data_IF_849065106055
#
_entry.id   IF_849065106055
#
_cell.length_a   1.000
_cell.length_b   1.000
_cell.length_c   1.000
_cell.angle_alpha   90.00
_cell.angle_beta   90.00
_cell.angle_gamma   90.00
#
_symmetry.space_group_name_H-M   'P 1'
#
loop_
_entity.id
_entity.type
_entity.pdbx_description
1 polymer ?
#
# COMPACT_ATOMS: atom_id res chain seq x y z
N UNK A 1 -22.98 5.16 -3.43
CA UNK A 1 -21.97 5.98 -3.67
C UNK A 1 -21.84 5.82 -2.06
N UNK A 2 -21.08 4.77 -2.09
CA UNK A 2 -20.86 4.29 -0.09
C UNK A 2 -19.69 3.96 0.44
N UNK A 3 -18.84 3.60 -0.72
CA UNK A 3 -17.62 2.93 -0.46
C UNK A 3 -16.38 3.78 -0.71
N UNK A 4 -16.25 5.27 -1.03
CA UNK A 4 -15.04 5.78 -0.87
C UNK A 4 -15.26 7.44 0.35
N UNK A 5 -16.42 7.26 1.12
CA UNK A 5 -16.26 7.92 2.16
C UNK A 5 -15.39 7.22 3.34
N UNK A 6 -14.92 6.49 3.31
CA UNK A 6 -14.01 6.18 4.64
C UNK A 6 -12.57 6.58 4.50
N UNK A 7 -12.24 6.68 3.12
CA UNK A 7 -10.86 7.01 2.61
C UNK A 7 -10.18 8.48 2.77
N UNK A 8 -12.14 9.45 2.73
CA UNK A 8 -11.65 11.21 2.57
C UNK A 8 -11.53 11.20 4.03
N UNK A 9 -12.22 10.36 5.28
CA UNK A 9 -12.46 10.81 6.38
C UNK A 9 -10.73 10.74 6.94
N UNK A 10 -9.89 10.14 6.91
CA UNK A 10 -8.83 9.46 6.95
C UNK A 10 -7.76 10.20 6.29
N UNK A 11 -7.85 10.96 5.62
CA UNK A 11 -6.60 11.98 5.00
C UNK A 11 -6.26 13.21 5.86
N UNK A 12 -7.09 13.85 6.96
CA UNK A 12 -6.93 14.99 8.12
C UNK A 12 -5.74 14.41 8.71
N UNK A 13 -5.76 13.35 9.89
CA UNK A 13 -4.66 13.31 10.68
C UNK A 13 -3.50 12.30 9.95
N UNK A 14 -3.93 11.85 8.51
CA UNK A 14 -2.53 11.78 8.03
C UNK A 14 -1.71 13.63 7.47
N UNK A 15 -2.86 14.00 6.97
CA UNK A 15 -1.77 15.43 7.03
C UNK A 15 -1.28 16.20 8.11
N UNK A 16 -2.16 15.92 8.62
CA UNK A 16 -1.11 16.84 10.69
C UNK A 16 0.74 15.98 10.90
N UNK A 17 0.03 14.92 10.87
CA UNK A 17 1.34 13.72 10.89
C UNK A 17 2.42 14.31 10.31
N UNK A 18 2.22 14.43 8.81
CA UNK A 18 3.48 15.29 8.09
C UNK A 18 3.87 16.65 8.38
N UNK A 19 2.97 17.33 8.58
CA UNK A 19 3.31 18.98 8.81
C UNK A 19 3.80 19.10 10.59
N UNK A 20 3.02 17.99 11.09
CA UNK A 20 4.06 17.79 12.51
C UNK A 20 5.86 17.32 12.41
N UNK A 21 6.38 16.69 10.87
CA UNK A 21 7.66 16.13 11.04
C UNK A 21 7.44 15.13 11.43
N UNK A 22 6.76 14.24 11.68
CA UNK A 22 6.35 12.81 12.12
C UNK A 22 7.26 12.62 10.94
N UNK A 23 8.70 11.73 10.66
CA UNK A 23 9.41 10.94 9.89
C UNK A 23 8.44 9.83 10.12
N UNK A 24 7.84 8.95 9.59
CA UNK A 24 7.06 7.60 9.44
C UNK A 24 8.39 6.74 9.14
N UNK A 25 8.95 6.42 9.98
CA UNK A 25 9.86 5.41 9.88
C UNK A 25 10.98 5.40 8.57
N UNK A 26 11.79 6.24 9.02
CA UNK A 26 13.11 6.85 8.28
C UNK A 26 14.16 6.18 8.91
N UNK A 27 14.22 4.59 9.50
CA UNK A 27 15.41 4.46 9.95
C UNK A 27 16.30 3.93 8.85
N UNK A 28 17.67 4.71 8.93
CA UNK A 28 18.51 3.86 7.24
C UNK A 28 18.29 2.33 7.62
N UNK A 29 18.99 1.99 6.44
CA UNK A 29 18.79 0.43 6.29
C UNK A 29 19.75 0.04 7.24
N UNK A 30 20.97 0.75 7.57
CA UNK A 30 22.51 0.12 8.34
C UNK A 30 21.36 0.36 10.00
N UNK A 31 20.89 1.51 10.25
CA UNK A 31 20.22 1.20 11.61
C UNK A 31 19.36 0.52 12.19
N UNK A 32 18.77 -0.37 11.02
CA UNK A 32 17.97 -1.51 11.25
C UNK A 32 18.89 -2.63 11.18
N UNK A 33 19.61 -2.53 10.50
CA UNK A 33 20.77 -3.27 10.71
C UNK A 33 21.30 -4.03 11.97
N UNK A 34 21.66 -2.99 12.27
CA UNK A 34 22.55 -3.02 13.69
C UNK A 34 21.64 -3.37 15.02
N UNK A 35 20.04 -2.74 14.82
CA UNK A 35 19.56 -3.08 15.58
C UNK A 35 19.02 -4.92 15.98
N UNK A 36 18.88 -5.25 14.33
CA UNK A 36 18.43 -6.80 14.05
C UNK A 36 19.91 -7.79 15.11
N UNK A 37 21.20 -7.30 14.21
CA UNK A 37 22.46 -7.68 15.19
C UNK A 37 22.42 -8.04 16.80
N UNK A 38 21.80 -6.95 16.77
CA UNK A 38 21.92 -6.74 18.66
C UNK A 38 20.78 -6.77 19.55
N UNK A 39 19.48 -6.77 18.93
CA UNK A 39 18.62 -7.26 19.38
C UNK A 39 17.43 -8.55 19.42
N UNK A 40 17.13 -8.52 17.71
CA UNK A 40 16.81 -9.22 16.82
C UNK A 40 16.73 -11.17 17.46
N UNK A 41 15.79 -11.61 18.46
CA UNK A 41 15.78 -13.03 18.99
C UNK A 41 14.73 -13.88 18.56
N UNK A 42 14.13 -13.67 17.68
CA UNK A 42 13.62 -14.43 16.82
C UNK A 42 13.88 -15.63 16.02
N UNK A 43 13.98 -17.04 16.16
CA UNK A 43 14.88 -17.97 16.01
C UNK A 43 13.86 -18.69 14.40
N UNK A 44 12.63 -18.73 14.49
CA UNK A 44 11.85 -18.81 13.04
C UNK A 44 11.14 -17.61 12.08
N UNK A 45 11.69 -18.05 11.10
CA UNK A 45 11.88 -16.74 10.14
C UNK A 45 11.85 -17.52 8.76
N UNK A 46 10.27 -16.61 8.18
CA UNK A 46 9.83 -16.57 6.76
C UNK A 46 10.45 -15.58 6.01
N UNK A 47 10.90 -15.61 5.66
CA UNK A 47 11.37 -14.14 4.23
C UNK A 47 10.72 -14.59 3.03
N UNK A 48 9.81 -13.42 2.71
CA UNK A 48 9.63 -13.33 1.25
C UNK A 48 10.22 -12.52 0.31
N UNK A 49 11.05 -13.25 -0.76
CA UNK A 49 11.81 -12.43 -1.95
C UNK A 49 10.23 -12.10 -3.00
N UNK A 50 10.33 -11.01 -3.49
CA UNK A 50 9.91 -10.81 -4.48
C UNK A 50 10.53 -10.97 -5.95
N UNK A 51 10.14 -11.10 -6.98
CA UNK A 51 10.68 -11.06 -8.09
C UNK A 51 11.12 -9.75 -8.99
N UNK A 52 10.29 -8.96 -8.65
CA UNK A 52 10.39 -7.27 -9.56
C UNK A 52 9.94 -6.73 -8.43
N UNK A 53 10.99 -6.45 -7.76
CA UNK A 53 10.76 -5.48 -6.51
C UNK A 53 12.24 -4.61 -6.33
N UNK A 54 12.65 -3.24 -6.75
CA UNK A 54 13.58 -2.69 -6.39
C UNK A 54 13.85 -2.34 -5.32
N UNK A 55 12.79 -2.31 -4.01
CA UNK A 55 13.69 -2.21 -2.99
C UNK A 55 13.51 -3.37 -2.17
N UNK A 56 13.54 -4.38 -2.80
CA UNK A 56 14.03 -6.02 -1.60
C UNK A 56 15.28 -5.94 -1.54
N UNK A 57 15.26 -5.99 0.28
CA UNK A 57 16.43 -6.12 0.63
C UNK A 57 16.53 -7.69 1.42
N UNK A 58 15.63 -8.70 1.06
CA UNK A 58 15.38 -9.68 1.29
C UNK A 58 17.32 -10.23 1.37
N UNK A 59 17.64 -10.63 0.36
CA UNK A 59 19.18 -11.26 0.50
C UNK A 59 20.44 -10.67 1.47
N UNK A 60 19.70 -9.58 1.65
CA UNK A 60 20.87 -8.79 2.76
C UNK A 60 20.30 -8.91 3.62
N UNK A 61 18.72 -9.04 4.27
CA UNK A 61 18.44 -9.38 5.58
C UNK A 61 19.06 -10.77 5.93
N UNK A 62 18.71 -11.84 4.87
CA UNK A 62 18.85 -13.14 5.69
C UNK A 62 20.20 -13.55 5.46
N UNK A 63 21.58 -12.26 5.05
CA UNK A 63 23.46 -12.40 5.46
C UNK A 63 23.28 -12.13 7.16
N UNK A 64 22.33 -10.98 7.31
CA UNK A 64 22.20 -10.11 8.37
C UNK A 64 21.89 -11.35 9.37
N UNK A 65 20.59 -11.87 9.39
CA UNK A 65 20.25 -13.01 10.36
C UNK A 65 20.65 -14.45 10.12
N UNK A 66 21.49 -14.57 8.86
CA UNK A 66 22.18 -16.18 9.44
C UNK A 66 24.03 -15.72 9.65
N UNK A 67 24.33 -14.67 9.69
CA UNK A 67 25.59 -14.53 10.07
C UNK A 67 26.09 -13.51 11.04
N UNK A 68 25.59 -12.35 11.47
CA UNK A 68 26.26 -11.56 11.81
C UNK A 68 25.08 -11.41 13.38
N UNK A 69 23.35 -12.12 13.35
CA UNK A 69 22.63 -12.06 14.20
C UNK A 69 23.60 -13.20 15.65
N UNK A 70 22.74 -12.19 16.75
CA UNK A 70 23.04 -13.22 18.26
C UNK A 70 22.22 -14.85 18.02
N UNK A 71 21.38 -14.95 16.97
CA UNK A 71 20.80 -16.13 17.36
C UNK A 71 21.37 -16.96 15.94
N UNK A 72 21.90 -16.58 14.84
CA UNK A 72 22.77 -17.45 13.84
C UNK A 72 22.80 -18.75 14.29
N UNK A 73 23.01 -19.86 15.58
CA UNK A 73 23.26 -20.68 15.86
C UNK A 73 22.17 -21.45 15.82
N UNK A 74 20.97 -20.84 16.36
CA UNK A 74 19.55 -21.02 16.48
C UNK A 74 18.30 -20.58 15.43
N UNK A 75 18.93 -20.18 14.31
CA UNK A 75 18.14 -19.66 13.21
C UNK A 75 17.39 -20.56 12.67
N UNK A 76 16.03 -20.83 12.52
CA UNK A 76 15.46 -21.86 11.69
C UNK A 76 14.60 -20.70 10.81
N UNK A 77 15.10 -20.89 9.33
CA UNK A 77 14.80 -20.06 8.24
C UNK A 77 14.43 -20.12 6.48
N UNK A 78 13.60 -19.98 6.41
CA UNK A 78 13.20 -20.25 5.34
C UNK A 78 13.06 -18.77 3.96
N UNK A 79 13.08 -18.71 2.56
CA UNK A 79 13.11 -17.85 1.68
C UNK A 79 12.58 -18.43 1.21
N UNK A 80 10.94 -17.78 0.86
CA UNK A 80 10.19 -17.82 -0.75
C UNK A 80 10.07 -17.02 -1.42
N UNK A 81 10.52 -17.52 -2.81
CA UNK A 81 9.80 -16.64 -4.01
C UNK A 81 8.70 -16.07 -4.58
N UNK A 82 8.14 -14.83 -4.62
CA UNK A 82 6.96 -15.00 -4.90
C UNK A 82 6.98 -13.60 -5.92
N UNK A 83 6.53 -14.27 -7.55
CA UNK A 83 6.02 -13.30 -8.07
C UNK A 83 4.93 -12.14 -7.39
N UNK A 84 5.45 -11.00 -8.92
CA UNK A 84 5.20 -9.44 -8.73
C UNK A 84 5.90 -8.92 -7.68
N UNK A 85 5.53 -7.51 -6.89
CA UNK A 85 6.32 -6.99 -6.41
C UNK A 85 5.94 -6.06 -4.43
N UNK A 86 6.48 -5.67 -4.06
CA UNK A 86 6.24 -5.44 -2.56
C UNK A 86 4.61 -4.68 -2.31
N UNK A 87 4.31 -4.20 -3.30
CA UNK A 87 2.94 -3.86 -3.16
C UNK A 87 2.00 -4.89 -3.48
N UNK A 88 2.10 -6.35 -3.70
CA UNK A 88 1.38 -7.45 -3.81
C UNK A 88 0.16 -7.00 -2.35
N UNK A 89 1.08 -7.35 -1.43
CA UNK A 89 -0.15 -7.48 0.00
C UNK A 89 -1.23 -6.32 0.06
N UNK A 90 -0.90 -5.21 -0.79
CA UNK A 90 -1.86 -3.89 -1.13
C UNK A 90 -3.06 -3.94 -2.07
N UNK A 91 -2.85 -5.08 -2.81
CA UNK A 91 -3.34 -5.80 -3.90
C UNK A 91 -4.67 -6.17 -3.59
N UNK A 92 -5.94 -5.16 -3.41
CA UNK A 92 -7.41 -6.08 -2.93
C UNK A 92 -7.20 -6.91 -3.86
N UNK A 93 -7.65 -8.46 -3.94
CA UNK A 93 -8.49 -8.76 -4.81
C UNK A 93 -9.94 -8.52 -5.42
N UNK A 94 -9.99 -7.95 -6.51
CA UNK A 94 -11.49 -7.45 -6.93
C UNK A 94 -11.90 -8.87 -7.09
N UNK A 95 -13.05 -9.05 -6.17
CA UNK A 95 -14.14 -10.25 -7.09
C UNK A 95 -14.56 -10.66 -7.93
N UNK A 96 -14.22 -11.74 -8.71
CA UNK A 96 -14.71 -12.18 -10.54
C UNK A 96 -16.08 -11.51 -10.41
N UNK A 97 -16.51 -10.94 -11.02
CA UNK A 97 -17.79 -10.26 -10.68
C UNK A 97 -18.47 -11.38 -12.41
N UNK A 98 -19.79 -11.66 -11.97
CA UNK A 98 -20.29 -12.49 -12.99
C UNK A 98 -20.76 -11.49 -14.18
N UNK A 99 -20.72 -12.24 -15.84
CA UNK A 99 -21.24 -11.24 -16.66
C UNK A 99 -22.31 -10.52 -16.18
N UNK A 100 -23.15 -10.72 -15.69
CA UNK A 100 -24.74 -10.31 -15.61
C UNK A 100 -24.52 -9.22 -14.69
N UNK A 101 -23.52 -9.32 -13.14
CA UNK A 101 -23.67 -8.05 -12.53
C UNK A 101 -22.78 -7.04 -13.34
N UNK A 102 -21.65 -7.21 -14.47
CA UNK A 102 -21.06 -6.12 -15.55
C UNK A 102 -21.75 -5.97 -16.02
N UNK A 103 -22.40 -6.43 -16.60
CA UNK A 103 -23.90 -6.00 -17.83
C UNK A 103 -24.43 -4.69 -16.87
N UNK A 104 -25.03 -5.29 -15.30
CA UNK A 104 -26.05 -4.14 -14.37
C UNK A 104 -24.89 -2.49 -14.23
N UNK A 105 -23.75 -3.19 -13.78
CA UNK A 105 -22.72 -1.79 -13.65
C UNK A 105 -22.74 -0.88 -14.94
N UNK A 106 -22.97 -1.58 -16.22
CA UNK A 106 -22.24 -0.76 -17.15
C UNK A 106 -23.49 -0.21 -17.52
N UNK A 107 -24.81 -0.78 -17.24
CA UNK A 107 -26.04 0.05 -17.86
C UNK A 107 -25.92 1.33 -16.89
N UNK A 108 -25.85 0.60 -15.45
CA UNK A 108 -26.02 1.92 -14.39
C UNK A 108 -25.01 3.12 -14.83
N UNK A 109 -23.78 3.27 -15.21
CA UNK A 109 -22.90 3.46 -15.75
C UNK A 109 -23.23 4.93 -16.70
N UNK A 110 -23.85 4.02 -17.85
CA UNK A 110 -24.89 4.80 -19.21
C UNK A 110 -25.80 5.67 -18.86
N UNK A 111 -26.56 5.23 -17.62
CA UNK A 111 -27.67 5.95 -17.34
C UNK A 111 -27.26 7.56 -16.54
N UNK A 112 -26.22 7.14 -15.57
CA UNK A 112 -25.65 8.17 -14.78
C UNK A 112 -24.97 9.40 -15.96
N UNK A 113 -23.92 8.71 -16.47
CA UNK A 113 -23.43 9.17 -17.70
C UNK A 113 -24.64 10.29 -18.63
N UNK A 114 -25.53 9.70 -19.45
CA UNK A 114 -26.90 10.81 -19.61
C UNK A 114 -27.56 11.57 -19.08
N UNK A 115 -27.52 10.80 -17.74
CA UNK A 115 -28.28 11.93 -16.41
C UNK A 115 -27.71 13.58 -16.44
N UNK A 116 -25.89 13.16 -15.98
CA UNK A 116 -24.99 14.01 -15.65
C UNK A 116 -24.78 15.01 -17.32
N UNK A 117 -25.06 14.46 -18.30
CA UNK A 117 -24.94 15.74 -19.70
C UNK A 117 -26.18 15.99 -19.56
N UNK A 118 -27.50 15.51 -19.04
CA UNK A 118 -28.80 15.98 -18.96
C UNK A 118 -29.50 17.23 -17.63
N UNK A 119 -27.97 17.55 -16.75
CA UNK A 119 -28.06 18.93 -15.87
C UNK A 119 -27.13 19.33 -16.31
N UNK A 120 -27.58 20.86 -16.40
CA UNK A 120 -27.17 21.83 -16.82
C UNK A 120 -26.89 22.70 -15.64
N UNK A 121 -25.45 21.88 -14.98
CA UNK A 121 -25.33 22.87 -13.28
C UNK A 121 -24.94 24.41 -14.09
N UNK A 122 -25.78 25.40 -13.47
CA UNK A 122 -24.82 26.80 -13.25
C UNK A 122 -24.31 27.31 -14.10
N UNK A 123 -24.62 27.85 -14.85
CA UNK A 123 -23.73 28.78 -15.69
C UNK A 123 -24.38 30.42 -15.07
N UNK A 124 -23.94 30.86 -13.63
CA UNK A 124 -24.14 32.11 -13.62
C UNK A 124 -22.40 32.82 -14.20
N UNK A 125 -21.81 33.71 -14.79
CA UNK A 125 -21.23 34.26 -14.93
C UNK A 125 -20.98 35.75 -14.35
N UNK A 126 -20.27 35.72 -13.41
CA UNK A 126 -19.84 37.04 -12.98
C UNK A 126 -20.11 37.67 -14.17
N UNK A 127 -20.95 39.10 -14.22
CA UNK A 127 -20.42 40.53 -14.53
C UNK A 127 -21.48 41.69 -14.33
N UNK A 128 -20.48 42.53 -13.79
CA UNK A 128 -20.44 44.05 -13.55
C UNK A 128 -19.54 44.48 -12.81
N UNK A 129 -18.70 44.69 -12.95
CA UNK A 129 -18.00 46.16 -13.16
C UNK A 129 -18.26 47.21 -14.22
N UNK A 130 -19.12 47.87 -13.27
CA UNK A 130 -18.59 49.89 -13.96
C UNK A 130 -19.81 50.88 -12.75
#
# INVERSE_FOLDING_TARGET
MKQAFPLIEQLPPLYMDLVNGREEFSTKPEETRHLIKSYYGVSRNLLIKFTDDSVDETLSLAKVLSSESAISSLLDMSIHSLPGDHGLPLQQGLPDVPPAMADAVNRGSELFANLAVGTPWMVESERSGC
#
